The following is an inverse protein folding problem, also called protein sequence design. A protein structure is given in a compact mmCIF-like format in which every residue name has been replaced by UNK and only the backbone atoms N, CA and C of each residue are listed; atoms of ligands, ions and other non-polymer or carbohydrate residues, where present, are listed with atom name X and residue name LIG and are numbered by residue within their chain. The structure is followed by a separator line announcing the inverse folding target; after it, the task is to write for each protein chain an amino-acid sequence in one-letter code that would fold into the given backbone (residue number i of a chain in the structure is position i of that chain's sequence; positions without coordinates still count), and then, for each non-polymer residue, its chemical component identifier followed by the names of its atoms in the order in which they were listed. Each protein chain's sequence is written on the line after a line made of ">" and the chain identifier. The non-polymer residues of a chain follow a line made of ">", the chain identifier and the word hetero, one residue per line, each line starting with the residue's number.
data_IF_213014693195
#
_entry.id   IF_213014693195
#
_cell.length_a   1.000
_cell.length_b   1.000
_cell.length_c   1.000
_cell.angle_alpha   90.00
_cell.angle_beta   90.00
_cell.angle_gamma   90.00
#
_symmetry.space_group_name_H-M   'P 1'
#
loop_
_entity.id
_entity.type
_entity.pdbx_description
1 polymer ?
#
# COMPACT_ATOMS: atom_id res chain seq x y z
N UNK A 1 23.85 -1.75 -52.70
CA UNK A 1 22.46 -2.73 -53.38
C UNK A 1 22.04 -4.02 -52.54
N UNK A 2 21.46 -4.36 -52.12
CA UNK A 2 21.22 -5.81 -52.10
C UNK A 2 21.79 -6.40 -50.13
N UNK A 3 20.75 -6.58 -49.42
CA UNK A 3 19.10 -7.00 -49.30
C UNK A 3 18.74 -7.04 -47.89
N UNK A 4 17.83 -7.66 -48.01
CA UNK A 4 16.57 -7.66 -46.43
C UNK A 4 15.85 -8.89 -46.54
N UNK A 5 15.84 -9.75 -46.04
CA UNK A 5 14.91 -10.78 -44.95
C UNK A 5 15.01 -11.72 -44.92
N UNK A 6 14.59 -12.60 -45.08
CA UNK A 6 14.39 -13.33 -43.64
C UNK A 6 14.20 -14.93 -43.10
N UNK A 7 14.43 -15.13 -41.79
CA UNK A 7 13.45 -16.19 -41.02
C UNK A 7 14.05 -16.31 -39.76
N UNK A 8 13.11 -15.85 -39.03
CA UNK A 8 12.29 -16.90 -38.24
C UNK A 8 12.73 -18.21 -37.44
N UNK A 9 13.56 -18.13 -36.33
CA UNK A 9 12.88 -19.09 -34.94
C UNK A 9 13.57 -18.87 -34.37
N UNK A 10 13.35 -18.29 -32.77
CA UNK A 10 13.91 -18.53 -31.22
C UNK A 10 14.97 -18.16 -30.49
N UNK A 11 13.96 -17.38 -29.52
CA UNK A 11 14.63 -17.48 -27.88
C UNK A 11 15.65 -16.52 -27.78
N UNK A 12 15.15 -15.73 -26.84
CA UNK A 12 15.84 -14.73 -26.10
C UNK A 12 17.01 -15.34 -25.11
N UNK A 13 18.23 -15.03 -25.09
CA UNK A 13 19.51 -15.53 -24.24
C UNK A 13 20.05 -14.44 -23.78
N UNK A 14 19.51 -13.69 -22.51
CA UNK A 14 20.48 -12.73 -22.13
C UNK A 14 22.29 -12.53 -21.98
N UNK A 15 22.56 -11.69 -22.16
CA UNK A 15 23.96 -11.77 -22.05
C UNK A 15 24.90 -10.43 -22.57
N UNK A 16 25.75 -9.92 -21.39
CA UNK A 16 25.64 -8.54 -20.59
C UNK A 16 26.24 -7.34 -21.31
N UNK A 17 26.01 -6.25 -21.49
CA UNK A 17 27.18 -5.06 -22.14
C UNK A 17 28.09 -4.74 -21.34
N UNK A 18 29.04 -5.20 -21.11
CA UNK A 18 30.29 -4.66 -20.64
C UNK A 18 30.13 -3.18 -20.78
N UNK A 19 29.96 -2.53 -19.80
CA UNK A 19 30.79 -0.98 -20.10
C UNK A 19 32.06 -0.94 -19.71
N UNK A 20 33.00 -0.69 -20.68
CA UNK A 20 34.33 -0.23 -20.54
C UNK A 20 34.40 1.01 -19.43
N UNK A 21 34.43 1.28 -18.14
CA UNK A 21 34.60 2.29 -17.85
C UNK A 21 36.01 2.48 -17.76
N UNK A 22 37.05 3.58 -18.32
CA UNK A 22 38.41 3.93 -18.64
C UNK A 22 37.83 5.39 -17.22
N UNK A 23 38.86 5.80 -16.34
CA UNK A 23 39.14 6.90 -15.20
C UNK A 23 39.58 7.12 -16.07
N UNK A 24 39.04 9.00 -16.29
CA UNK A 24 39.62 9.97 -16.48
C UNK A 24 39.17 10.81 -15.53
N UNK A 25 40.53 11.50 -15.25
CA UNK A 25 40.11 12.12 -13.73
C UNK A 25 39.34 13.41 -13.29
N UNK A 26 38.17 12.81 -13.08
CA UNK A 26 37.10 14.18 -13.10
C UNK A 26 36.55 13.41 -11.46
N UNK A 27 36.97 12.78 -11.10
CA UNK A 27 36.77 11.87 -9.53
C UNK A 27 35.69 12.27 -8.57
N UNK A 28 35.49 13.80 -8.25
CA UNK A 28 34.69 14.41 -7.67
C UNK A 28 32.86 14.78 -7.94
N UNK A 29 32.80 15.20 -9.09
CA UNK A 29 31.46 15.55 -9.49
C UNK A 29 30.80 14.22 -10.00
N UNK A 30 31.71 13.58 -10.75
CA UNK A 30 30.91 11.87 -11.16
C UNK A 30 30.34 10.92 -10.02
N UNK A 31 31.22 10.71 -9.30
CA UNK A 31 30.80 9.91 -7.52
C UNK A 31 29.62 11.07 -7.25
N UNK A 32 29.25 12.28 -6.86
CA UNK A 32 28.37 12.98 -6.30
C UNK A 32 26.90 12.79 -6.98
N UNK A 33 27.22 13.12 -8.59
CA UNK A 33 26.38 12.46 -9.73
C UNK A 33 25.42 10.98 -9.27
N UNK A 34 26.67 10.12 -9.39
CA UNK A 34 25.77 8.50 -9.01
C UNK A 34 25.16 8.36 -8.30
N UNK A 35 25.69 8.78 -7.16
CA UNK A 35 25.20 9.05 -5.53
C UNK A 35 23.71 9.42 -5.79
N UNK A 36 23.23 10.74 -6.21
CA UNK A 36 22.52 11.44 -6.41
C UNK A 36 21.36 10.52 -7.26
N UNK A 37 21.98 10.31 -8.31
CA UNK A 37 21.06 9.12 -9.45
C UNK A 37 20.35 7.62 -8.45
N UNK A 38 21.47 7.52 -7.93
CA UNK A 38 20.73 6.20 -7.10
C UNK A 38 20.19 6.65 -5.57
N UNK A 39 20.01 7.69 -5.17
CA UNK A 39 19.02 7.97 -4.40
C UNK A 39 17.99 8.54 -5.46
N UNK A 40 17.45 8.86 -5.95
CA UNK A 40 16.50 9.42 -7.06
C UNK A 40 16.03 7.68 -7.51
N UNK A 41 15.77 7.15 -7.23
CA UNK A 41 15.75 5.47 -7.83
C UNK A 41 15.11 5.06 -6.21
N UNK A 42 15.02 5.65 -5.18
CA UNK A 42 14.89 4.79 -3.67
C UNK A 42 13.63 6.27 -3.11
N UNK A 43 13.05 6.66 -4.34
CA UNK A 43 11.22 7.16 -4.01
C UNK A 43 11.20 6.00 -3.25
N UNK A 44 10.25 6.89 -2.33
CA UNK A 44 9.13 5.62 -1.80
C UNK A 44 8.07 5.31 -2.76
N UNK A 45 8.14 4.23 -3.27
CA UNK A 45 6.84 3.91 -4.55
C UNK A 45 6.19 3.24 -3.35
N UNK A 46 5.05 4.30 -3.37
CA UNK A 46 4.02 4.35 -2.67
C UNK A 46 2.78 3.10 -2.87
N UNK A 47 3.41 1.80 -1.83
CA UNK A 47 2.77 0.47 -2.01
C UNK A 47 1.02 0.51 -2.79
N UNK A 48 1.13 -0.20 -4.07
CA UNK A 48 0.07 -0.99 -4.67
C UNK A 48 -1.12 -1.20 -3.74
N UNK A 49 -2.00 -0.20 -3.29
CA UNK A 49 -3.40 -0.65 -2.59
C UNK A 49 -4.12 -1.92 -2.61
N UNK A 50 -4.07 -2.28 -4.48
CA UNK A 50 -4.27 -3.99 -4.05
C UNK A 50 -4.16 -4.33 -2.98
N UNK A 51 -4.94 -5.48 -3.06
CA UNK A 51 -5.37 -6.38 -1.84
C UNK A 51 -6.27 -6.33 -0.58
N UNK A 52 -6.12 -7.27 0.49
CA UNK A 52 -6.87 -6.86 1.38
C UNK A 52 -6.21 -6.61 2.85
N UNK A 53 -7.04 -5.49 3.47
CA UNK A 53 -6.44 -4.23 4.05
C UNK A 53 -7.32 -4.79 5.88
N UNK A 54 -6.63 -4.98 7.07
CA UNK A 54 -7.75 -5.38 7.99
C UNK A 54 -6.78 -3.97 8.98
N UNK A 55 -7.99 -3.15 9.64
CA UNK A 55 -7.71 -2.64 11.16
C UNK A 55 -6.68 -3.57 11.97
N UNK A 56 -5.73 -2.64 12.26
CA UNK A 56 -4.61 -2.94 13.23
C UNK A 56 -5.23 -3.14 14.51
N UNK A 57 -5.25 -4.11 14.96
CA UNK A 57 -5.66 -4.76 16.19
C UNK A 57 -4.79 -4.16 17.47
N UNK A 58 -3.57 -3.59 17.28
CA UNK A 58 -2.79 -3.11 18.24
C UNK A 58 -3.26 -1.40 18.46
N UNK A 59 -3.11 -0.42 17.10
CA UNK A 59 -4.37 0.48 17.59
C UNK A 59 -5.76 0.28 18.25
N UNK A 60 -6.56 -0.42 18.19
CA UNK A 60 -7.90 -1.02 19.15
C UNK A 60 -7.11 -1.10 20.01
N UNK A 61 -6.55 -2.15 20.62
CA UNK A 61 -6.24 -2.06 22.21
C UNK A 61 -5.55 -0.68 22.79
N UNK A 62 -4.83 -0.07 22.06
CA UNK A 62 -4.44 1.33 22.40
C UNK A 62 -6.02 1.98 22.96
N UNK A 63 -6.58 2.32 21.48
CA UNK A 63 -7.15 3.06 22.02
C UNK A 63 -8.60 2.74 23.30
N UNK A 64 -8.61 1.29 23.15
CA UNK A 64 -9.12 0.77 24.59
C UNK A 64 -8.40 1.43 25.65
N UNK A 65 -7.14 0.86 25.84
CA UNK A 65 -6.24 1.71 27.10
C UNK A 65 -6.47 3.00 27.25
N UNK A 66 -6.40 3.65 26.29
CA UNK A 66 -6.50 5.29 26.34
C UNK A 66 -7.93 5.80 27.01
N UNK A 67 -8.80 4.96 26.83
CA UNK A 67 -10.18 5.25 27.11
C UNK A 67 -11.01 4.72 28.24
N UNK A 68 -9.93 3.89 29.15
CA UNK A 68 -10.46 3.02 30.10
C UNK A 68 -9.36 4.20 31.29
N UNK A 69 -11.00 5.03 31.90
CA UNK A 69 -10.37 5.46 33.35
C UNK A 69 -10.53 4.89 34.39
N UNK A 70 -9.78 5.02 35.36
CA UNK A 70 -9.85 4.57 36.71
C UNK A 70 -9.67 2.61 36.62
N UNK A 71 -10.63 1.79 37.44
CA UNK A 71 -10.05 0.39 37.61
C UNK A 71 -10.15 -0.48 36.52
N UNK A 72 -9.17 -1.07 35.31
CA UNK A 72 -9.21 -1.74 34.25
C UNK A 72 -9.85 -3.17 34.78
N UNK A 73 -10.34 -3.50 35.84
CA UNK A 73 -10.52 -4.63 36.15
C UNK A 73 -11.96 -4.69 36.49
N UNK A 74 -12.75 -3.57 36.50
CA UNK A 74 -13.89 -3.49 36.27
C UNK A 74 -14.92 -4.03 35.52
N UNK A 75 -16.09 -4.21 35.73
CA UNK A 75 -17.30 -5.07 35.00
C UNK A 75 -17.11 -3.93 34.16
N UNK A 76 -17.57 -2.80 34.17
CA UNK A 76 -17.55 -1.58 33.10
C UNK A 76 -16.34 -1.43 32.28
N UNK A 77 -15.36 -1.56 32.77
CA UNK A 77 -14.06 -1.38 31.39
C UNK A 77 -14.13 -2.61 30.56
N UNK A 78 -14.34 -3.49 31.92
CA UNK A 78 -14.35 -5.06 30.95
C UNK A 78 -15.33 -4.92 29.03
N UNK A 79 -16.38 -4.54 30.09
CA UNK A 79 -17.56 -4.40 29.06
C UNK A 79 -17.19 -3.31 27.39
N UNK A 80 -16.70 -2.31 28.26
CA UNK A 80 -16.18 -1.00 27.06
C UNK A 80 -15.58 -1.71 26.60
N UNK A 81 -14.38 -2.58 27.13
CA UNK A 81 -13.54 -2.95 26.15
C UNK A 81 -13.97 -3.83 25.06
N UNK A 82 -14.44 -4.52 25.60
CA UNK A 82 -15.21 -5.87 24.41
C UNK A 82 -16.38 -5.18 23.61
N UNK A 83 -17.20 -4.22 23.83
CA UNK A 83 -17.70 -3.59 22.81
C UNK A 83 -16.91 -2.75 21.72
N UNK A 84 -15.98 -2.32 22.20
CA UNK A 84 -14.82 -1.62 21.60
C UNK A 84 -14.60 -2.63 19.91
N UNK A 85 -13.36 -3.60 20.99
CA UNK A 85 -13.13 -4.70 19.79
C UNK A 85 -14.34 -5.65 19.22
N UNK A 86 -15.39 -5.72 19.30
CA UNK A 86 -16.43 -5.92 18.51
C UNK A 86 -16.71 -5.33 17.74
N UNK A 87 -16.78 -4.08 17.83
CA UNK A 87 -16.82 -2.58 16.85
C UNK A 87 -16.32 -2.74 15.69
N UNK A 88 -14.81 -2.84 16.03
CA UNK A 88 -13.76 -2.99 15.06
C UNK A 88 -13.36 -4.34 14.29
N UNK A 89 -13.96 -5.50 14.84
CA UNK A 89 -13.91 -6.80 14.77
C UNK A 89 -14.43 -7.27 13.05
N UNK A 90 -13.08 -7.93 12.66
CA UNK A 90 -13.50 -7.79 10.89
C UNK A 90 -13.76 -6.88 10.06
N UNK A 91 -13.28 -5.30 10.52
CA UNK A 91 -13.26 -4.50 9.60
C UNK A 91 -12.01 -4.55 8.93
N UNK A 92 -12.43 -4.52 8.00
CA UNK A 92 -11.67 -4.38 6.61
C UNK A 92 -11.83 -3.63 4.80
N UNK A 93 -10.95 -3.43 4.52
CA UNK A 93 -10.86 -2.89 3.00
C UNK A 93 -10.30 -3.38 1.83
N UNK A 94 -11.12 -3.70 1.00
CA UNK A 94 -10.45 -4.49 -0.20
C UNK A 94 -10.06 -3.51 -1.18
N UNK A 95 -9.18 -3.82 -2.12
CA UNK A 95 -8.44 -3.02 -3.12
C UNK A 95 -8.53 -4.02 -3.99
N UNK A 96 -9.16 -4.72 -5.33
CA UNK A 96 -9.66 -5.64 -6.21
C UNK A 96 -8.46 -4.28 -7.70
N UNK A 97 -7.45 -5.48 -7.82
CA UNK A 97 -7.26 -5.17 -9.80
C UNK A 97 -7.84 -4.36 -10.34
N UNK A 98 -8.95 -5.35 -10.52
CA UNK A 98 -10.05 -4.52 -11.67
C UNK A 98 -11.03 -3.10 -11.60
N UNK A 99 -9.71 -2.63 -10.03
CA UNK A 99 -10.36 -0.89 -10.30
C UNK A 99 -11.70 -0.67 -9.22
N UNK A 100 -12.30 -2.02 -8.41
CA UNK A 100 -13.31 -1.91 -7.63
C UNK A 100 -12.90 -1.93 -5.86
N UNK A 101 -13.26 -1.32 -5.21
CA UNK A 101 -12.82 -1.69 -3.79
C UNK A 101 -14.13 -1.81 -3.31
N UNK A 102 -13.49 -2.58 -1.96
CA UNK A 102 -14.80 -2.48 -0.55
C UNK A 102 -14.23 -1.66 0.35
N UNK A 103 -15.75 -0.90 1.10
CA UNK A 103 -15.50 -0.42 2.28
C UNK A 103 -15.38 -1.06 3.74
N UNK A 104 -14.89 -0.78 4.72
CA UNK A 104 -15.18 -1.59 6.12
C UNK A 104 -16.70 -1.61 6.55
N UNK A 105 -17.68 -0.81 5.77
CA UNK A 105 -18.94 -0.77 5.81
C UNK A 105 -19.49 -1.59 4.77
N UNK A 106 -18.94 -2.29 4.30
CA UNK A 106 -19.33 -3.30 3.21
C UNK A 106 -19.69 -2.57 1.48
N UNK A 107 -19.69 -0.97 1.48
CA UNK A 107 -19.35 -0.26 0.38
C UNK A 107 -19.11 -0.44 -0.76
N UNK A 108 -19.44 -0.65 -1.88
CA UNK A 108 -18.44 -0.81 -2.93
C UNK A 108 -18.34 0.74 -3.66
N UNK A 109 -17.13 0.64 -4.55
CA UNK A 109 -16.61 1.98 -5.05
C UNK A 109 -15.92 1.25 -6.40
N UNK A 110 -15.56 2.20 -7.15
CA UNK A 110 -14.20 2.36 -8.26
C UNK A 110 -13.36 3.12 -7.17
N UNK A 111 -12.63 2.37 -7.37
CA UNK A 111 -11.45 3.63 -6.93
C UNK A 111 -10.42 3.74 -8.44
N UNK A 112 -9.21 4.72 -8.16
CA UNK A 112 -7.67 4.65 -9.04
C UNK A 112 -6.98 5.33 -7.98
N UNK A 113 -5.74 5.13 -8.62
CA UNK A 113 -4.71 6.05 -8.29
C UNK A 113 -4.23 6.95 -9.03
N UNK A 114 -3.84 8.50 -8.40
CA UNK A 114 -3.80 9.63 -9.15
C UNK A 114 -2.55 10.28 -8.01
N UNK A 115 -0.92 9.81 -9.19
CA UNK A 115 -0.15 10.07 -8.42
C UNK A 115 -0.27 9.52 -7.09
N UNK A 116 0.52 10.13 -5.77
CA UNK A 116 0.02 9.47 -4.44
C UNK A 116 -0.76 9.44 -4.17
N UNK A 117 -2.34 10.00 -4.63
CA UNK A 117 -3.72 10.08 -4.11
C UNK A 117 -4.17 8.53 -4.59
N UNK A 118 -5.25 8.07 -3.89
CA UNK A 118 -6.03 7.56 -4.23
C UNK A 118 -7.41 8.27 -4.54
N UNK A 119 -8.18 7.81 -5.31
CA UNK A 119 -9.49 8.43 -5.72
C UNK A 119 -10.48 7.76 -6.03
N UNK A 120 -12.08 7.41 -5.03
CA UNK A 120 -12.75 6.89 -5.15
C UNK A 120 -14.01 7.48 -5.85
N UNK A 121 -14.95 6.75 -6.50
CA UNK A 121 -16.11 7.11 -7.02
C UNK A 121 -17.14 6.27 -6.59
N UNK A 122 -17.76 6.60 -5.57
CA UNK A 122 -18.71 5.77 -5.09
C UNK A 122 -19.96 5.18 -5.84
N UNK A 123 -20.78 4.83 -5.29
CA UNK A 123 -21.63 3.75 -6.69
C UNK A 123 -23.11 5.33 -6.26
N UNK A 124 -23.39 5.37 -7.94
CA UNK A 124 -24.46 6.31 -8.09
C UNK A 124 -23.84 7.69 -8.03
N UNK A 125 -22.92 7.85 -7.70
CA UNK A 125 -22.01 9.29 -8.09
C UNK A 125 -21.17 8.95 -9.59
N UNK A 126 -21.14 9.92 -10.26
CA UNK A 126 -20.58 10.86 -11.35
C UNK A 126 -18.86 11.12 -10.93
N UNK A 127 -18.77 11.45 -9.92
CA UNK A 127 -17.96 12.18 -9.90
C UNK A 127 -16.75 11.21 -8.92
N UNK A 128 -15.19 11.86 -9.10
CA UNK A 128 -13.95 11.37 -8.45
C UNK A 128 -13.58 12.27 -7.40
N UNK A 129 -13.75 11.50 -6.14
CA UNK A 129 -13.33 12.14 -5.50
C UNK A 129 -12.26 11.83 -4.50
N UNK A 130 -11.34 12.41 -3.71
CA UNK A 130 -10.10 12.28 -3.17
C UNK A 130 -10.56 11.28 -2.21
N UNK A 131 -10.44 10.15 -1.95
CA UNK A 131 -10.50 8.79 -0.68
C UNK A 131 -9.53 9.36 0.86
N UNK A 132 -10.06 9.71 1.60
CA UNK A 132 -9.44 9.72 2.66
C UNK A 132 -8.08 8.72 3.25
N UNK A 133 -7.82 8.10 2.45
CA UNK A 133 -6.67 6.95 2.29
C UNK A 133 -5.55 7.33 2.04
N UNK A 134 -4.19 7.09 3.20
CA UNK A 134 -3.09 7.58 2.62
C UNK A 134 -2.38 5.98 3.03
N UNK A 135 -1.56 5.74 2.03
CA UNK A 135 -0.42 4.52 2.35
C UNK A 135 0.63 4.89 2.68
N UNK A 136 1.27 4.48 3.99
CA UNK A 136 2.33 5.16 4.59
C UNK A 136 3.65 3.75 5.07
N UNK A 137 4.81 3.30 3.97
CA UNK A 137 5.55 2.26 5.17
C UNK A 137 5.08 1.21 5.02
N UNK A 138 4.04 0.68 4.43
CA UNK A 138 2.98 -0.21 3.90
C UNK A 138 1.52 -0.66 4.92
N UNK A 139 1.14 0.64 4.98
CA UNK A 139 -0.09 0.88 6.24
C UNK A 139 -0.48 1.53 5.41
N UNK A 140 -2.26 1.27 5.73
CA UNK A 140 -3.08 2.02 4.97
C UNK A 140 -4.09 2.93 6.09
N UNK A 141 -4.10 4.38 6.38
CA UNK A 141 -4.62 5.21 7.26
C UNK A 141 -5.66 5.58 6.01
N UNK A 142 -6.76 5.53 6.80
CA UNK A 142 -7.93 6.09 6.63
C UNK A 142 -8.65 6.68 7.81
N UNK A 143 -8.90 8.20 7.16
CA UNK A 143 -9.63 9.02 7.93
C UNK A 143 -9.32 10.28 7.78
N UNK A 144 -9.60 11.49 7.73
CA UNK A 144 -9.20 12.89 7.83
C UNK A 144 -8.38 13.22 8.99
N UNK A 145 -7.71 14.30 9.02
CA UNK A 145 -6.78 14.66 10.21
C UNK A 145 -5.40 14.29 9.95
N UNK A 146 -4.69 14.42 10.65
CA UNK A 146 -2.99 14.10 11.41
C UNK A 146 -3.02 12.61 10.99
N UNK A 147 -1.69 12.15 10.53
CA UNK A 147 -1.58 10.69 10.69
C UNK A 147 -2.03 10.00 12.54
N UNK A 148 -2.25 10.48 13.28
CA UNK A 148 -2.70 10.00 14.94
C UNK A 148 -3.93 9.69 14.88
N UNK A 149 -4.39 10.90 14.04
CA UNK A 149 -6.20 10.67 14.01
C UNK A 149 -6.78 9.82 13.36
N UNK A 150 -5.86 9.18 12.08
CA UNK A 150 -6.31 8.19 11.31
C UNK A 150 -6.07 6.67 11.69
N UNK A 151 -7.01 6.10 11.31
CA UNK A 151 -7.43 4.72 11.42
C UNK A 151 -6.29 3.94 10.72
N UNK A 152 -5.38 3.10 11.18
CA UNK A 152 -4.47 2.48 10.35
C UNK A 152 -4.75 1.00 9.77
N UNK A 153 -4.47 0.57 8.89
CA UNK A 153 -4.69 -0.75 8.71
C UNK A 153 -3.99 -1.49 7.64
N UNK A 154 -3.29 -2.97 8.55
CA UNK A 154 -2.17 -3.73 7.85
C UNK A 154 -3.03 -4.80 6.54
N UNK A 155 -1.68 -4.49 5.87
CA UNK A 155 -2.35 -5.54 4.35
C UNK A 155 -1.97 -7.69 5.02
N UNK A 156 -2.88 -7.62 4.21
CA UNK A 156 -3.07 -9.45 4.62
C UNK A 156 -2.73 -9.91 3.45
N UNK A 157 -1.31 -10.92 3.73
CA UNK A 157 -0.78 -11.54 2.80
C UNK A 157 -1.66 -12.37 2.54
N UNK A 158 -1.38 -12.38 1.21
CA UNK A 158 -1.97 -13.83 0.46
C UNK A 158 -1.73 -14.74 1.48
N UNK A 159 -2.38 -16.17 1.79
CA UNK A 159 -2.34 -17.42 2.06
C UNK A 159 -1.62 -18.41 0.92
N UNK A 160 -0.26 -18.67 1.02
CA UNK A 160 0.03 -19.63 0.12
C UNK A 160 -0.78 -20.58 -0.17
N UNK A 161 -1.92 -20.88 -0.99
CA UNK A 161 -2.66 -21.89 -1.22
C UNK A 161 -1.48 -22.98 -1.69
N UNK A 162 -1.22 -24.05 -0.78
CA UNK A 162 -0.58 -25.19 -1.03
C UNK A 162 -1.84 -25.92 -1.98
N UNK A 163 -1.25 -25.97 -3.27
CA UNK A 163 -1.51 -26.97 -4.13
C UNK A 163 -1.75 -28.21 -3.59
N UNK A 164 -2.46 -28.99 -3.17
CA UNK A 164 -2.44 -30.79 -3.47
C UNK A 164 -2.50 -30.60 -4.76
N UNK A 165 -1.37 -31.60 -5.00
CA UNK A 165 -1.33 -31.98 -6.22
C UNK A 165 -2.40 -33.64 -6.26
#
# INVERSE_FOLDING_TARGET
>A
MGGLLPNSDGVFIFAPCTYILTPTNGGMMKRILLILICLSIFLPAQSNPVGKWVIDTEWVENVIASSIEGDPESDINKMTAKMVRDQFAGQSMEFKENGTMVDPRGGEAKWKKKGKKILAKPQGSDEWIEAPFEIIEGTLYVGAGTLNERMPFKKVKPEKKIRKQ
#
